data_IF_333941420652
#
_entry.id   IF_333941420652
#
_cell.length_a   1.000
_cell.length_b   1.000
_cell.length_c   1.000
_cell.angle_alpha   90.00
_cell.angle_beta   90.00
_cell.angle_gamma   90.00
#
_symmetry.space_group_name_H-M   'P 1'
#
loop_
_entity.id
_entity.type
_entity.pdbx_description
1 polymer ?
#
# COMPACT_ATOMS: atom_id res chain seq x y z
N UNK A 1 4.95 38.61 1.56
CA UNK A 1 5.88 39.30 3.12
C UNK A 1 5.00 37.69 3.76
N UNK A 2 3.65 37.54 4.02
CA UNK A 2 2.90 36.59 5.16
C UNK A 2 3.21 35.37 4.03
N UNK A 3 3.61 34.03 3.10
CA UNK A 3 3.94 33.40 2.88
C UNK A 3 5.13 33.45 2.70
N UNK A 4 6.31 34.11 2.58
CA UNK A 4 7.96 34.03 2.47
C UNK A 4 8.45 33.64 3.71
N UNK A 5 7.83 33.75 5.27
CA UNK A 5 8.41 33.42 5.96
C UNK A 5 8.64 31.51 6.51
N UNK A 6 6.94 31.61 6.13
CA UNK A 6 6.56 29.96 6.09
C UNK A 6 7.39 29.19 4.83
N UNK A 7 7.68 29.63 3.63
CA UNK A 7 8.78 28.79 2.68
C UNK A 7 9.93 28.70 3.24
N UNK A 8 10.82 29.83 3.68
CA UNK A 8 12.00 30.07 3.99
C UNK A 8 12.33 28.70 5.28
N UNK A 9 11.47 28.89 6.33
CA UNK A 9 11.17 28.06 6.98
C UNK A 9 11.13 26.55 6.55
N UNK A 10 10.41 26.27 5.62
CA UNK A 10 10.05 24.70 5.09
C UNK A 10 11.16 24.55 4.16
N UNK A 11 12.16 25.44 3.32
CA UNK A 11 13.29 25.17 2.99
C UNK A 11 14.42 24.87 3.76
N UNK A 12 14.69 25.99 4.85
CA UNK A 12 15.91 25.74 5.56
C UNK A 12 15.83 24.47 6.02
N UNK A 13 14.34 23.87 6.86
CA UNK A 13 14.31 22.56 7.73
C UNK A 13 14.42 21.44 6.51
N UNK A 14 13.62 21.46 5.07
CA UNK A 14 14.28 20.51 4.41
C UNK A 14 15.44 20.52 3.89
N UNK A 15 16.42 21.50 3.70
CA UNK A 15 17.51 21.18 3.32
C UNK A 15 18.59 20.44 4.80
N UNK A 16 18.10 20.88 5.67
CA UNK A 16 18.63 20.15 7.36
C UNK A 16 18.18 19.12 7.34
N UNK A 17 17.00 18.61 6.70
CA UNK A 17 16.50 16.71 6.83
C UNK A 17 17.57 16.10 6.08
N UNK A 18 17.47 16.63 4.78
CA UNK A 18 18.59 16.04 3.70
C UNK A 18 20.10 15.92 4.04
N UNK A 19 20.49 16.85 4.89
CA UNK A 19 21.80 17.32 4.85
C UNK A 19 22.34 15.72 6.13
N UNK A 20 21.16 15.84 7.14
CA UNK A 20 21.21 14.97 8.46
C UNK A 20 21.05 13.75 8.14
N UNK A 21 20.68 13.45 6.74
CA UNK A 21 20.63 12.01 6.74
C UNK A 21 21.77 11.39 5.97
N UNK A 22 22.76 11.89 5.56
CA UNK A 22 23.97 11.57 4.60
C UNK A 22 24.98 11.57 5.91
N UNK A 23 24.54 12.54 7.15
CA UNK A 23 26.21 12.85 8.13
C UNK A 23 25.42 12.40 9.43
N UNK A 24 26.23 11.19 9.76
CA UNK A 24 26.07 10.46 11.00
C UNK A 24 27.06 10.79 11.97
N UNK A 25 26.92 12.45 11.75
CA UNK A 25 28.21 12.86 13.23
C UNK A 25 27.23 13.81 13.97
N UNK A 26 27.75 13.83 15.45
CA UNK A 26 26.92 14.72 16.12
C UNK A 26 27.36 16.31 15.53
N UNK A 27 26.13 17.00 15.75
CA UNK A 27 25.03 17.09 16.67
C UNK A 27 23.99 16.57 15.55
N UNK A 28 23.88 15.73 14.54
CA UNK A 28 23.06 15.40 13.31
C UNK A 28 22.36 14.01 13.47
N UNK A 29 23.38 13.11 14.41
CA UNK A 29 23.27 11.80 15.07
C UNK A 29 21.62 12.31 16.15
N UNK A 30 21.86 13.09 16.76
CA UNK A 30 20.30 13.45 17.87
C UNK A 30 19.17 13.91 17.11
N UNK A 31 19.15 14.74 16.34
CA UNK A 31 18.12 15.33 15.25
C UNK A 31 17.17 14.46 14.80
N UNK A 32 17.79 12.89 14.61
CA UNK A 32 17.32 12.02 14.03
C UNK A 32 16.18 11.03 15.08
N UNK A 33 16.75 11.14 16.32
CA UNK A 33 15.55 11.14 17.46
C UNK A 33 14.53 12.07 17.58
N UNK A 34 14.67 13.21 17.74
CA UNK A 34 14.23 14.16 17.74
C UNK A 34 13.12 14.14 16.46
N UNK A 35 13.23 14.03 15.37
CA UNK A 35 12.33 13.98 14.05
C UNK A 35 11.49 12.71 13.82
N UNK A 36 12.19 11.91 14.57
CA UNK A 36 10.89 10.67 15.21
C UNK A 36 10.30 10.55 16.12
N UNK A 37 10.19 11.62 16.99
CA UNK A 37 9.19 12.06 17.25
C UNK A 37 8.02 12.84 17.68
N UNK A 38 8.64 13.52 17.28
CA UNK A 38 7.79 14.75 15.91
C UNK A 38 6.84 14.49 15.04
N UNK A 39 7.27 13.06 13.83
CA UNK A 39 6.52 12.56 13.32
C UNK A 39 5.78 11.47 14.05
N UNK A 40 6.22 10.90 15.10
CA UNK A 40 4.97 10.09 16.08
C UNK A 40 4.22 10.71 16.40
N UNK A 41 4.25 12.07 16.66
CA UNK A 41 3.28 12.46 17.71
C UNK A 41 2.20 13.33 16.21
N UNK A 42 2.72 14.00 15.26
CA UNK A 42 1.92 14.02 13.72
C UNK A 42 1.15 12.30 13.48
N UNK A 43 2.12 11.66 13.35
CA UNK A 43 1.13 10.48 13.13
C UNK A 43 -0.05 10.12 14.13
N UNK A 44 0.40 10.35 15.23
CA UNK A 44 -0.88 9.80 16.11
C UNK A 44 -2.01 10.52 16.46
N UNK A 45 -1.83 12.20 15.88
CA UNK A 45 -3.02 13.32 15.69
C UNK A 45 -3.57 12.85 14.34
N UNK A 46 -2.75 12.45 13.27
CA UNK A 46 -3.57 11.82 11.88
C UNK A 46 -4.26 10.76 12.15
N UNK A 47 -4.09 9.84 12.94
CA UNK A 47 -4.84 8.54 13.16
C UNK A 47 -6.51 9.51 14.00
N UNK A 48 -6.63 10.23 14.60
CA UNK A 48 -7.80 10.82 15.04
C UNK A 48 -8.17 11.98 14.36
N UNK A 49 -7.54 12.68 13.57
CA UNK A 49 -8.10 12.87 12.16
C UNK A 49 -9.01 12.36 11.47
N UNK A 50 -8.16 11.48 11.02
CA UNK A 50 -8.94 10.07 9.42
C UNK A 50 -9.93 9.73 10.34
N UNK A 51 -9.82 9.41 11.67
CA UNK A 51 -10.76 8.84 12.38
C UNK A 51 -12.15 9.26 12.37
N UNK A 52 -12.43 10.94 12.82
CA UNK A 52 -13.02 11.83 12.91
C UNK A 52 -13.73 12.38 11.30
N UNK A 53 -12.65 12.36 10.49
CA UNK A 53 -12.95 12.78 9.13
C UNK A 53 -13.91 12.01 8.31
N UNK A 54 -13.70 10.76 8.68
CA UNK A 54 -14.20 9.40 8.48
C UNK A 54 -15.73 9.43 8.61
N UNK A 55 -16.19 9.32 10.14
CA UNK A 55 -17.24 9.55 10.67
C UNK A 55 -17.78 11.16 10.45
N UNK A 56 -17.46 12.30 10.00
CA UNK A 56 -17.96 13.50 9.62
C UNK A 56 -17.96 13.40 8.40
N UNK A 57 -17.83 12.83 7.21
CA UNK A 57 -18.16 12.49 5.90
C UNK A 57 -19.09 11.53 5.82
N UNK A 58 -18.79 10.55 6.57
CA UNK A 58 -20.22 9.41 6.45
C UNK A 58 -21.06 10.17 7.32
N UNK A 59 -21.49 10.46 8.02
CA UNK A 59 -22.57 11.16 8.91
C UNK A 59 -23.11 12.19 8.52
N UNK A 60 -22.55 13.38 7.57
CA UNK A 60 -22.97 13.84 6.49
C UNK A 60 -23.52 13.63 5.41
N UNK A 61 -23.22 12.40 4.67
CA UNK A 61 -23.31 11.72 3.71
C UNK A 61 -25.14 11.41 4.31
N UNK A 62 -25.09 10.70 5.78
CA UNK A 62 -26.19 10.32 6.18
C UNK A 62 -27.49 11.03 6.67
N UNK A 63 -27.40 12.28 7.27
CA UNK A 63 -27.96 13.32 7.36
C UNK A 63 -28.19 14.58 6.24
N UNK A 64 -27.74 14.39 4.95
CA UNK A 64 -28.39 14.79 3.84
C UNK A 64 -29.08 14.07 2.99
N UNK A 65 -29.14 12.68 2.87
CA UNK A 65 -29.51 11.59 2.91
C UNK A 65 -29.37 11.51 1.49
N UNK A 66 -27.69 11.91 0.86
CA UNK A 66 -27.68 11.24 -0.63
C UNK A 66 -27.94 9.81 -1.11
N UNK A 67 -27.52 10.27 -2.25
CA UNK A 67 -27.43 8.65 -2.76
C UNK A 67 -26.72 7.40 -2.60
N UNK A 68 -27.30 6.32 -1.96
CA UNK A 68 -26.49 5.45 -1.32
C UNK A 68 -26.03 5.87 0.17
N UNK A 69 -27.16 6.38 0.78
CA UNK A 69 -27.01 7.01 2.04
C UNK A 69 -26.79 5.69 3.33
N UNK A 70 -27.42 4.07 2.98
CA UNK A 70 -27.08 2.96 3.62
C UNK A 70 -25.95 2.83 3.61
N UNK A 71 -24.98 2.74 3.12
CA UNK A 71 -23.85 2.54 2.97
C UNK A 71 -22.54 3.47 3.76
N UNK A 72 -22.59 4.77 4.14
CA UNK A 72 -22.25 5.34 5.24
C UNK A 72 -22.96 4.90 6.97
N UNK A 73 -23.91 4.72 7.03
CA UNK A 73 -24.54 3.75 7.87
C UNK A 73 -23.73 2.50 8.58
N UNK A 74 -23.59 1.50 7.41
CA UNK A 74 -22.75 0.30 7.53
C UNK A 74 -21.47 0.18 8.55
N UNK A 75 -20.48 1.64 6.99
CA UNK A 75 -19.26 2.20 7.86
C UNK A 75 -19.33 2.54 9.42
N UNK A 76 -19.93 3.61 9.28
CA UNK A 76 -20.11 4.43 10.96
C UNK A 76 -20.07 3.10 12.01
N UNK A 77 -21.03 2.24 11.90
CA UNK A 77 -21.13 0.97 13.17
C UNK A 77 -20.22 0.21 12.59
N UNK A 78 -19.91 -0.24 11.53
CA UNK A 78 -18.24 -1.62 11.81
C UNK A 78 -17.16 -0.68 12.37
N UNK A 79 -17.07 1.01 12.00
CA UNK A 79 -16.43 1.58 12.71
C UNK A 79 -16.24 1.23 14.43
N UNK A 80 -17.17 1.80 14.67
CA UNK A 80 -17.75 1.76 16.16
C UNK A 80 -17.33 0.29 16.92
N UNK A 81 -17.93 -0.58 16.15
CA UNK A 81 -17.82 -1.89 16.85
C UNK A 81 -16.28 -2.06 16.90
N UNK A 82 -15.39 -2.16 15.71
CA UNK A 82 -14.30 -2.42 15.58
C UNK A 82 -13.47 -1.61 16.81
N UNK A 83 -13.53 -0.33 16.85
CA UNK A 83 -13.18 0.62 18.03
C UNK A 83 -13.55 0.37 19.19
N UNK A 84 -14.44 0.25 19.98
CA UNK A 84 -14.75 -0.63 21.27
C UNK A 84 -14.34 -1.80 21.37
N UNK A 85 -14.38 -2.63 20.75
CA UNK A 85 -13.63 -4.24 20.89
C UNK A 85 -11.93 -4.34 20.63
N UNK A 86 -11.66 -3.19 20.30
CA UNK A 86 -10.02 -3.31 20.31
C UNK A 86 -9.80 -2.60 21.51
N UNK A 87 -10.50 -1.30 22.01
CA UNK A 87 -10.34 -0.85 23.49
C UNK A 87 -10.55 -1.50 24.81
N UNK A 88 -11.44 -2.35 24.39
CA UNK A 88 -12.00 -3.24 25.16
C UNK A 88 -10.91 -4.44 25.70
N UNK A 89 -10.07 -4.62 24.66
CA UNK A 89 -9.11 -5.59 24.75
C UNK A 89 -7.82 -5.04 25.07
N UNK A 90 -7.54 -4.31 25.51
CA UNK A 90 -6.75 -3.81 26.25
C UNK A 90 -5.30 -4.18 25.59
N UNK A 91 -4.41 -4.15 26.48
CA UNK A 91 -3.07 -4.10 25.50
C UNK A 91 -2.45 -5.68 24.89
N UNK A 92 -3.44 -6.75 24.69
CA UNK A 92 -3.22 -8.10 24.26
C UNK A 92 -4.92 -8.33 23.23
N UNK A 93 -5.04 -6.40 23.22
CA UNK A 93 -6.17 -6.78 21.67
C UNK A 93 -5.71 -7.63 20.52
N UNK A 94 -4.58 -7.52 20.27
CA UNK A 94 -4.13 -8.36 19.24
C UNK A 94 -3.70 -9.61 19.14
N UNK A 95 -3.92 -10.19 20.40
CA UNK A 95 -3.52 -12.00 20.73
C UNK A 95 -4.58 -12.71 20.26
N UNK A 96 -4.46 -14.07 19.64
CA UNK A 96 -5.17 -14.85 19.31
C UNK A 96 -6.68 -15.19 20.27
N UNK A 97 -7.57 -15.80 19.27
CA UNK A 97 -8.68 -15.42 20.05
C UNK A 97 -9.30 -14.70 21.15
N UNK A 98 -8.98 -13.28 20.57
CA UNK A 98 -9.41 -11.83 21.46
C UNK A 98 -10.76 -11.52 20.26
N UNK A 99 -11.84 -10.87 20.88
CA UNK A 99 -12.92 -10.37 19.74
C UNK A 99 -12.71 -9.57 18.68
N UNK A 100 -10.82 -8.75 19.15
CA UNK A 100 -10.20 -7.94 17.80
C UNK A 100 -10.08 -9.11 16.74
N UNK A 101 -9.19 -10.19 17.36
CA UNK A 101 -8.65 -11.29 16.39
C UNK A 101 -10.23 -12.08 15.64
N UNK A 102 -11.11 -11.74 16.41
CA UNK A 102 -12.63 -12.77 15.54
C UNK A 102 -12.77 -11.93 14.43
N UNK A 103 -13.26 -10.75 14.64
CA UNK A 103 -13.55 -9.68 13.83
C UNK A 103 -12.66 -9.50 12.35
N UNK A 104 -11.22 -9.76 12.80
CA UNK A 104 -9.99 -9.69 11.97
C UNK A 104 -10.09 -11.21 11.06
N UNK A 105 -10.19 -12.15 11.82
CA UNK A 105 -10.16 -13.59 11.15
C UNK A 105 -11.90 -13.75 9.70
N UNK A 106 -12.71 -13.64 10.29
CA UNK A 106 -14.20 -13.90 10.18
C UNK A 106 -14.80 -12.44 9.31
N UNK A 107 -14.52 -11.71 9.37
CA UNK A 107 -15.11 -10.26 8.92
C UNK A 107 -13.86 -9.66 7.73
N UNK A 108 -12.96 -9.12 8.05
CA UNK A 108 -12.06 -8.22 7.36
C UNK A 108 -11.63 -9.92 6.19
N UNK A 109 -10.60 -10.86 6.79
CA UNK A 109 -10.23 -11.95 5.84
C UNK A 109 -10.75 -11.76 4.60
N UNK A 110 -12.04 -12.32 4.93
CA UNK A 110 -13.24 -12.55 3.93
C UNK A 110 -13.50 -11.52 3.06
N UNK A 111 -13.70 -10.38 3.92
CA UNK A 111 -14.46 -9.16 2.73
C UNK A 111 -12.96 -9.07 1.65
N UNK A 112 -11.71 -8.61 2.41
CA UNK A 112 -10.15 -8.53 1.51
C UNK A 112 -10.18 -9.74 0.90
N UNK A 113 -10.47 -10.61 0.83
CA UNK A 113 -10.11 -11.42 -0.15
C UNK A 113 -11.62 -11.71 -1.48
N UNK A 114 -12.85 -11.27 -0.87
CA UNK A 114 -13.77 -10.85 -1.83
C UNK A 114 -13.15 -10.20 -2.57
N UNK A 115 -12.86 -8.82 -2.26
CA UNK A 115 -12.29 -8.11 -3.12
C UNK A 115 -11.18 -8.09 -4.00
N UNK A 116 -10.41 -8.95 -3.53
CA UNK A 116 -9.23 -9.47 -4.52
C UNK A 116 -9.42 -10.93 -5.44
N UNK A 117 -10.61 -11.42 -4.97
CA UNK A 117 -11.18 -12.08 -5.91
C UNK A 117 -11.74 -11.73 -6.92
N UNK A 118 -12.72 -10.26 -6.86
CA UNK A 118 -13.35 -9.73 -7.94
C UNK A 118 -12.35 -9.10 -8.60
N UNK A 119 -11.68 -8.91 -8.12
CA UNK A 119 -9.78 -7.78 -9.09
C UNK A 119 -9.26 -8.79 -9.97
N UNK A 120 -9.21 -9.79 -9.26
CA UNK A 120 -8.51 -10.91 -10.16
C UNK A 120 -9.84 -11.52 -11.61
N UNK A 121 -10.87 -12.01 -11.17
CA UNK A 121 -11.89 -11.63 -12.47
C UNK A 121 -11.77 -10.79 -13.08
N UNK A 122 -12.03 -9.31 -12.71
CA UNK A 122 -11.87 -8.30 -13.43
C UNK A 122 -10.82 -8.10 -14.28
N UNK A 123 -9.51 -8.51 -13.70
CA UNK A 123 -8.46 -7.83 -14.34
C UNK A 123 -8.37 -9.33 -15.79
N UNK A 124 -8.68 -10.30 -15.19
CA UNK A 124 -8.70 -11.70 -16.26
C UNK A 124 -9.43 -11.38 -17.29
N UNK A 125 -11.01 -11.34 -17.40
CA UNK A 125 -11.71 -11.17 -18.52
C UNK A 125 -11.92 -9.87 -18.74
N UNK A 126 -11.32 -8.77 -18.29
CA UNK A 126 -10.29 -7.15 -18.95
C UNK A 126 -9.45 -7.74 -19.99
N UNK A 127 -8.60 -8.33 -19.53
CA UNK A 127 -7.47 -8.90 -20.05
C UNK A 127 -8.18 -9.98 -21.21
N UNK A 128 -8.48 -10.83 -21.25
CA UNK A 128 -8.84 -11.84 -21.83
C UNK A 128 -9.54 -11.16 -23.04
N UNK A 129 -10.39 -10.27 -22.90
CA UNK A 129 -10.66 -9.35 -23.63
C UNK A 129 -9.76 -8.60 -24.78
N UNK A 130 -9.18 -8.10 -23.99
CA UNK A 130 -7.59 -7.17 -24.49
C UNK A 130 -6.78 -7.95 -25.06
N UNK A 131 -6.44 -9.65 -24.62
CA UNK A 131 -5.90 -10.52 -25.40
C UNK A 131 -6.20 -11.43 -26.12
N UNK A 132 -7.17 -11.12 -27.12
CA UNK A 132 -7.57 -11.41 -28.48
C UNK A 132 -6.87 -11.38 -29.31
N UNK A 133 -5.51 -12.59 -29.27
CA UNK A 133 -3.90 -11.95 -29.45
C UNK A 133 -4.17 -11.65 -31.18
N UNK A 134 -3.25 -10.59 -30.81
CA UNK A 134 -2.78 -9.63 -31.79
C UNK A 134 -1.25 -8.83 -31.71
N UNK A 135 -0.85 -8.97 -30.43
CA UNK A 135 0.51 -8.16 -30.22
C UNK A 135 1.23 -8.91 -29.17
N UNK A 136 2.84 -9.04 -30.25
CA UNK A 136 3.44 -10.31 -29.75
C UNK A 136 3.57 -9.98 -27.97
N UNK A 137 3.73 -8.55 -27.54
CA UNK A 137 3.97 -8.44 -25.61
C UNK A 137 2.86 -9.01 -25.27
N UNK A 138 1.86 -9.76 -25.55
CA UNK A 138 0.44 -9.96 -24.61
C UNK A 138 0.28 -11.60 -24.80
N UNK A 139 1.21 -12.13 -25.83
CA UNK A 139 1.52 -13.56 -26.36
C UNK A 139 2.53 -14.25 -25.57
N UNK A 140 3.56 -12.92 -25.17
CA UNK A 140 4.54 -13.18 -23.87
C UNK A 140 4.51 -13.02 -22.72
N UNK A 141 3.36 -12.48 -22.50
CA UNK A 141 2.58 -12.30 -20.92
C UNK A 141 1.66 -13.67 -20.85
N UNK A 142 1.01 -14.00 -21.77
CA UNK A 142 0.18 -14.99 -21.27
C UNK A 142 1.54 -16.82 -21.96
N UNK A 143 2.60 -16.46 -22.16
CA UNK A 143 3.41 -17.81 -22.11
C UNK A 143 3.84 -17.74 -20.99
N UNK A 144 4.21 -16.35 -20.22
CA UNK A 144 5.20 -16.13 -18.87
C UNK A 144 3.67 -16.89 -18.07
N UNK A 145 2.65 -16.51 -17.61
CA UNK A 145 1.42 -16.77 -16.73
C UNK A 145 1.42 -18.24 -17.18
N UNK A 146 1.43 -18.82 -18.25
CA UNK A 146 1.08 -20.13 -18.23
C UNK A 146 2.40 -21.50 -17.98
N UNK A 147 3.53 -21.02 -17.89
CA UNK A 147 4.71 -21.48 -16.98
C UNK A 147 4.51 -21.57 -15.30
N UNK A 148 4.46 -20.01 -15.02
CA UNK A 148 4.71 -19.69 -13.88
C UNK A 148 3.33 -20.04 -13.36
N UNK A 149 2.46 -20.13 -13.41
CA UNK A 149 1.21 -20.77 -13.30
C UNK A 149 0.96 -22.63 -12.57
N UNK A 150 2.13 -22.87 -14.09
CA UNK A 150 2.41 -24.43 -13.94
C UNK A 150 3.22 -24.80 -12.57
N UNK A 151 4.39 -24.12 -12.55
CA UNK A 151 5.85 -24.23 -11.87
C UNK A 151 5.12 -24.06 -10.50
N UNK A 152 3.71 -23.58 -10.45
CA UNK A 152 3.40 -22.86 -8.28
C UNK A 152 2.32 -24.09 -8.27
N UNK A 153 2.10 -24.75 -8.71
CA UNK A 153 1.47 -26.28 -8.25
C UNK A 153 2.01 -27.43 -8.43
N UNK A 154 1.92 -28.16 -6.92
CA UNK A 154 2.49 -28.88 -6.61
C UNK A 154 2.79 -30.31 -7.46
N UNK A 155 1.46 -30.49 -8.47
CA UNK A 155 1.23 -31.30 -9.16
C UNK A 155 2.52 -31.38 -10.51
N UNK A 156 2.34 -30.14 -11.04
CA UNK A 156 3.67 -30.16 -12.43
C UNK A 156 5.11 -30.46 -11.77
N UNK A 157 5.56 -30.47 -10.58
CA UNK A 157 6.62 -30.90 -10.09
C UNK A 157 6.25 -32.50 -9.57
N UNK A 158 5.41 -32.86 -9.62
CA UNK A 158 5.31 -34.52 -9.45
C UNK A 158 4.99 -35.00 -11.18
N UNK A 159 4.59 -34.55 -12.19
CA UNK A 159 4.60 -34.73 -13.45
C UNK A 159 5.88 -34.88 -13.96
N UNK A 160 6.80 -33.56 -13.85
CA UNK A 160 7.80 -33.55 -14.43
C UNK A 160 8.55 -34.82 -13.51
N UNK A 161 8.74 -34.76 -11.92
CA UNK A 161 9.23 -36.26 -12.25
C UNK A 161 9.19 -37.72 -12.40
N UNK A 162 8.26 -37.75 -12.79
CA UNK A 162 7.28 -39.14 -13.52
C UNK A 162 8.21 -38.71 -15.00
N UNK A 163 8.31 -37.89 -15.69
CA UNK A 163 8.37 -37.86 -17.23
C UNK A 163 10.50 -37.75 -16.87
N UNK A 164 11.19 -37.61 -16.07
CA UNK A 164 12.21 -37.87 -15.70
C UNK A 164 13.01 -36.37 -16.42
N UNK A 165 12.13 -35.70 -16.10
CA UNK A 165 12.86 -33.93 -16.79
C UNK A 165 14.30 -33.76 -15.58
N UNK A 166 15.19 -33.17 -16.67
CA UNK A 166 16.37 -32.57 -15.71
C UNK A 166 16.21 -31.15 -14.76
N UNK A 167 16.45 -31.59 -13.49
CA UNK A 167 16.34 -30.59 -12.14
C UNK A 167 16.04 -29.09 -12.66
N UNK A 168 16.94 -29.36 -13.77
CA UNK A 168 17.79 -27.39 -14.14
C UNK A 168 15.96 -26.89 -15.50
N UNK A 169 15.29 -27.58 -15.99
CA UNK A 169 14.07 -27.74 -16.32
C UNK A 169 12.85 -27.79 -15.52
N UNK A 170 12.46 -27.84 -14.47
CA UNK A 170 11.58 -27.74 -13.74
C UNK A 170 10.73 -26.85 -13.76
N UNK A 171 9.44 -27.55 -13.92
CA UNK A 171 8.37 -26.24 -13.81
C UNK A 171 8.71 -24.92 -12.89
N UNK A 172 8.80 -25.84 -11.28
CA UNK A 172 9.12 -24.72 -10.42
C UNK A 172 9.96 -24.13 -10.29
N UNK A 173 11.44 -24.57 -10.67
CA UNK A 173 12.73 -23.61 -11.15
C UNK A 173 12.23 -22.09 -12.23
N UNK A 174 11.33 -23.08 -13.24
CA UNK A 174 11.50 -22.05 -14.34
C UNK A 174 10.68 -20.50 -13.76
N UNK A 175 9.72 -20.95 -13.00
CA UNK A 175 8.45 -20.40 -12.48
C UNK A 175 9.36 -19.09 -10.97
N UNK A 176 9.97 -19.91 -10.44
CA UNK A 176 10.99 -19.06 -9.41
C UNK A 176 11.99 -18.06 -10.27
N UNK A 177 12.65 -18.42 -11.09
CA UNK A 177 13.53 -17.96 -12.11
C UNK A 177 12.65 -16.59 -12.70
N UNK A 178 11.20 -16.73 -13.44
CA UNK A 178 10.53 -15.55 -13.87
C UNK A 178 10.02 -14.95 -12.63
N UNK A 179 9.44 -15.55 -11.29
CA UNK A 179 9.52 -14.46 -10.26
C UNK A 179 10.71 -13.46 -9.76
N UNK A 180 11.94 -13.91 -9.50
CA UNK A 180 12.68 -13.89 -8.74
C UNK A 180 13.53 -12.68 -10.09
N UNK A 181 13.51 -12.92 -11.02
CA UNK A 181 14.23 -12.05 -11.61
C UNK A 181 13.55 -11.05 -12.37
N UNK A 182 12.39 -11.74 -13.33
CA UNK A 182 12.07 -10.67 -14.30
C UNK A 182 10.77 -10.06 -13.20
N UNK A 183 9.79 -10.48 -12.33
CA UNK A 183 9.13 -9.66 -11.85
C UNK A 183 9.67 -8.96 -10.94
N UNK A 184 10.55 -9.28 -10.44
CA UNK A 184 11.06 -8.86 -8.88
C UNK A 184 12.18 -7.43 -9.78
N UNK A 185 12.63 -7.32 -10.98
CA UNK A 185 13.01 -6.19 -11.43
C UNK A 185 11.95 -5.57 -11.68
N UNK A 186 10.69 -5.67 -12.58
CA UNK A 186 9.75 -4.47 -13.20
C UNK A 186 9.24 -3.98 -11.37
N UNK A 187 9.45 -4.81 -10.58
CA UNK A 187 9.02 -4.40 -8.95
C UNK A 187 9.75 -3.28 -8.68
N UNK A 188 11.48 -3.39 -8.60
CA UNK A 188 12.45 -2.65 -8.42
C UNK A 188 12.33 -1.24 -9.38
N UNK A 189 11.96 -1.58 -10.72
CA UNK A 189 11.61 -0.14 -11.23
C UNK A 189 10.45 0.61 -11.24
N UNK A 190 9.35 -0.06 -10.86
CA UNK A 190 8.34 0.83 -9.91
C UNK A 190 8.51 1.32 -8.81
N UNK A 191 8.89 0.91 -7.73
CA UNK A 191 9.69 0.91 -6.92
C UNK A 191 10.63 2.27 -6.66
N UNK A 192 11.63 2.19 -7.38
CA UNK A 192 12.90 3.51 -8.12
C UNK A 192 11.63 4.29 -8.50
N UNK A 193 10.35 3.92 -9.06
CA UNK A 193 10.36 5.46 -10.08
C UNK A 193 9.15 5.95 -9.02
N UNK A 194 8.65 5.06 -8.24
CA UNK A 194 7.87 6.25 -7.32
C UNK A 194 8.87 6.68 -6.42
N UNK A 195 9.64 6.01 -5.99
CA UNK A 195 10.77 6.63 -5.18
C UNK A 195 11.36 8.27 -5.55
N UNK A 196 11.48 7.98 -6.47
CA UNK A 196 11.92 9.25 -7.77
C UNK A 196 11.04 9.97 -7.45
N UNK A 197 9.83 9.88 -7.70
CA UNK A 197 8.11 10.62 -8.12
C UNK A 197 8.45 11.41 -6.77
N UNK A 198 8.70 10.77 -5.49
CA UNK A 198 8.25 10.90 -4.11
C UNK A 198 9.29 12.11 -4.24
N UNK A 199 10.78 11.92 -4.26
CA UNK A 199 12.11 12.79 -4.05
C UNK A 199 11.29 14.06 -4.53
N UNK A 200 10.89 13.84 -5.84
CA UNK A 200 10.85 15.13 -7.11
C UNK A 200 9.49 16.18 -6.37
N UNK A 201 9.15 15.11 -5.72
CA UNK A 201 7.57 16.13 -5.34
C UNK A 201 8.20 16.99 -4.26
N UNK A 202 8.63 15.96 -2.95
CA UNK A 202 8.92 16.73 -2.08
C UNK A 202 10.02 18.06 -1.70
N UNK A 203 11.04 17.35 -3.25
CA UNK A 203 12.34 19.01 -3.11
C UNK A 203 11.32 19.81 -4.08
N UNK A 204 10.34 19.63 -4.70
CA UNK A 204 9.38 21.30 -5.01
C UNK A 204 8.69 21.64 -3.75
N UNK A 205 8.46 21.24 -2.85
CA UNK A 205 7.88 22.00 -1.91
C UNK A 205 8.67 22.35 -0.96
N UNK A 206 10.11 22.09 -0.78
CA UNK A 206 11.47 22.38 -0.28
C UNK A 206 11.76 23.50 -0.79
N UNK A 207 12.24 23.77 -2.19
CA UNK A 207 12.04 25.16 -3.06
C UNK A 207 11.12 25.66 -3.06
N UNK A 208 9.53 25.75 -2.41
CA UNK A 208 8.66 26.74 -2.31
C UNK A 208 8.37 26.86 -4.04
N UNK A 209 8.26 25.80 -4.45
CA UNK A 209 7.66 25.64 -6.30
C UNK A 209 6.08 25.36 -5.84
N UNK A 210 5.92 24.42 -5.14
CA UNK A 210 4.28 24.03 -4.29
C UNK A 210 4.14 24.90 -3.39
N UNK A 211 3.45 25.66 -3.47
CA UNK A 211 2.63 26.52 -2.54
C UNK A 211 1.71 25.76 -2.02
N UNK A 212 1.15 24.76 -2.33
CA UNK A 212 -0.51 24.14 -2.24
C UNK A 212 -0.53 23.99 -0.23
N UNK A 213 0.41 23.54 0.12
CA UNK A 213 0.65 23.39 1.74
C UNK A 213 0.35 24.56 2.68
N UNK A 214 0.59 25.58 2.06
CA UNK A 214 0.12 27.21 2.86
C UNK A 214 -0.91 27.84 3.01
N UNK A 215 -1.66 26.92 2.32
CA UNK A 215 -2.84 27.43 2.48
C UNK A 215 -3.75 28.73 1.39
N UNK A 216 -4.24 27.67 0.55
CA UNK A 216 -4.66 28.59 -1.24
C UNK A 216 -5.41 29.94 -0.50
N UNK A 217 -4.97 30.62 -2.15
CA UNK A 217 -6.73 31.16 -2.37
C UNK A 217 -7.05 30.07 -3.23
#
# INVERSE_FOLDING_TARGET
MRREIPMLITAVVGVVFVIQYFIPHFPFNQMNAWFSDWFSIIAACAIWLGALNLIKISADKVYRKRPEWGYPVVIIVCFLITVIIGFAGGESFRAFGTGFDWIYRFVYIPLSSTMFALLAFFVASASYRAFRARNFEATLLLLAAFFVMIGRVPIGDAVAGIIHIPDAIMPSKIATWIMNVMNAAGQRAIMIGIALGIVSTSLRVILGIERAHLGGD
#
